data_IF_644527487358
#
_entry.id   IF_644527487358
#
_cell.length_a   1.000
_cell.length_b   1.000
_cell.length_c   1.000
_cell.angle_alpha   90.00
_cell.angle_beta   90.00
_cell.angle_gamma   90.00
#
_symmetry.space_group_name_H-M   'P 1'
#
loop_
_entity.id
_entity.type
_entity.pdbx_description
1 polymer ?
#
# COMPACT_ATOMS: atom_id res chain seq x y z
N UNK A 1 -4.69 13.78 5.62
CA UNK A 1 -3.73 13.12 5.02
C UNK A 1 -2.25 14.09 5.45
N UNK A 2 -1.21 13.70 5.46
CA UNK A 2 0.28 14.21 5.55
C UNK A 2 1.19 13.80 5.05
N UNK A 3 1.63 14.61 4.43
CA UNK A 3 3.61 13.58 3.86
C UNK A 3 3.98 15.19 3.44
N UNK A 4 5.21 14.92 3.07
CA UNK A 4 6.44 15.70 2.60
C UNK A 4 5.63 16.48 1.16
N UNK A 5 6.01 17.63 1.45
CA UNK A 5 5.87 18.75 -0.10
C UNK A 5 6.07 17.51 -1.26
N UNK A 6 7.42 17.01 -1.54
CA UNK A 6 8.14 16.61 -2.53
C UNK A 6 7.04 15.06 -2.73
N UNK A 7 6.86 14.30 -1.81
CA UNK A 7 6.27 13.35 -1.84
C UNK A 7 4.80 13.84 -2.29
N UNK A 8 3.89 14.63 -1.92
CA UNK A 8 2.95 14.72 -1.67
C UNK A 8 2.20 15.19 -3.45
N UNK A 9 3.63 15.99 -3.97
CA UNK A 9 2.91 16.48 -5.16
C UNK A 9 3.71 15.00 -6.58
N UNK A 10 4.30 14.33 -6.05
CA UNK A 10 4.70 12.92 -6.93
C UNK A 10 3.50 12.31 -6.99
N UNK A 11 3.01 11.57 -5.61
CA UNK A 11 1.91 10.77 -5.22
C UNK A 11 0.48 10.96 -5.67
N UNK A 12 0.36 12.21 -5.43
CA UNK A 12 -1.16 12.70 -5.62
C UNK A 12 -1.77 12.34 -7.31
N UNK A 13 -0.58 12.71 -8.53
CA UNK A 13 -1.39 11.83 -9.33
C UNK A 13 -1.33 10.67 -9.56
N UNK A 14 -0.61 9.88 -8.97
CA UNK A 14 -0.59 8.20 -8.79
C UNK A 14 -1.88 8.16 -7.81
N UNK A 15 -1.72 8.43 -6.80
CA UNK A 15 -2.92 8.50 -6.25
C UNK A 15 -4.21 8.20 -6.64
N UNK A 16 -4.92 9.19 -7.19
CA UNK A 16 -5.52 9.93 -8.18
C UNK A 16 -6.00 8.91 -8.95
N UNK A 17 -4.82 8.16 -9.57
CA UNK A 17 -5.09 7.26 -11.13
C UNK A 17 -5.51 5.48 -10.26
N UNK A 18 -4.84 5.46 -9.32
CA UNK A 18 -5.37 4.05 -8.45
C UNK A 18 -6.82 4.38 -8.13
N UNK A 19 -7.07 5.85 -7.64
CA UNK A 19 -8.63 6.02 -6.66
C UNK A 19 -9.53 5.74 -8.11
N UNK A 20 -9.40 6.22 -9.52
CA UNK A 20 -10.37 6.43 -10.37
C UNK A 20 -10.07 5.07 -11.12
N UNK A 21 -9.22 4.41 -10.98
CA UNK A 21 -9.30 2.97 -11.68
C UNK A 21 -10.09 1.84 -10.70
N UNK A 22 -9.35 1.61 -9.72
CA UNK A 22 -9.83 0.43 -8.80
C UNK A 22 -10.46 0.90 -7.55
N UNK A 23 -10.70 2.27 -7.09
CA UNK A 23 -10.90 2.74 -5.44
C UNK A 23 -9.90 2.00 -4.83
N UNK A 24 -10.36 3.10 -3.34
CA UNK A 24 -9.57 2.26 -2.50
C UNK A 24 -9.86 1.38 -1.34
N UNK A 25 -11.49 0.41 -1.51
CA UNK A 25 -11.81 -0.42 -0.94
C UNK A 25 -11.62 -0.95 0.38
N UNK A 26 -11.96 -1.57 1.57
CA UNK A 26 -11.85 -1.62 2.53
C UNK A 26 -10.54 -2.14 3.35
N UNK A 27 -9.81 -1.48 4.13
CA UNK A 27 -9.00 -2.31 4.85
C UNK A 27 -9.08 -3.56 5.50
N UNK A 28 -8.50 -4.55 5.22
CA UNK A 28 -8.79 -6.18 5.23
C UNK A 28 -7.56 -6.59 6.46
N UNK A 29 -6.73 -6.18 6.58
CA UNK A 29 -5.31 -5.97 7.34
C UNK A 29 -4.82 -5.53 7.46
N UNK A 30 -4.00 -5.42 8.70
CA UNK A 30 -2.66 -4.47 9.25
C UNK A 30 -2.29 -4.56 10.18
N UNK A 31 -0.41 -4.44 9.62
CA UNK A 31 0.14 -4.86 10.75
C UNK A 31 1.03 -3.03 11.19
N UNK A 32 1.53 -3.52 12.36
CA UNK A 32 2.32 -2.54 12.96
C UNK A 32 3.74 -2.69 12.52
N UNK A 33 4.62 -1.58 12.00
CA UNK A 33 5.78 -2.14 11.76
C UNK A 33 6.47 -0.87 11.88
N UNK A 34 7.79 -1.30 12.67
CA UNK A 34 8.42 -0.41 12.99
C UNK A 34 10.14 -0.50 11.92
N UNK A 35 10.51 0.13 10.78
CA UNK A 35 11.61 0.16 10.15
C UNK A 35 13.20 0.82 10.63
N UNK A 36 12.86 1.60 11.77
CA UNK A 36 14.08 1.35 12.85
C UNK A 36 13.93 1.76 14.07
N UNK A 37 14.10 0.98 15.06
CA UNK A 37 14.24 1.48 16.38
C UNK A 37 14.09 2.80 17.19
N UNK A 38 14.67 3.29 16.35
CA UNK A 38 14.99 4.73 17.00
C UNK A 38 13.34 5.51 16.65
N UNK A 39 12.84 5.30 15.72
CA UNK A 39 11.45 5.57 14.62
C UNK A 39 10.06 5.17 15.23
N UNK A 40 9.28 6.17 15.28
CA UNK A 40 8.00 5.66 15.84
C UNK A 40 7.69 4.71 14.39
N UNK A 41 6.57 3.82 14.86
CA UNK A 41 6.26 2.57 13.93
C UNK A 41 5.12 2.89 12.96
N UNK A 42 4.70 2.52 11.89
CA UNK A 42 3.75 2.96 11.23
C UNK A 42 2.76 1.50 10.72
N UNK A 43 1.42 1.55 10.40
CA UNK A 43 0.64 0.72 10.28
C UNK A 43 0.49 0.29 8.69
N UNK A 44 0.92 -0.83 8.07
CA UNK A 44 1.03 -1.11 6.68
C UNK A 44 -0.28 -1.75 6.75
N UNK A 45 -1.52 -1.29 5.81
CA UNK A 45 -2.88 -1.17 5.64
C UNK A 45 -2.80 -2.03 4.26
N UNK A 46 -3.77 -3.31 4.47
CA UNK A 46 -4.02 -3.90 3.30
C UNK A 46 -5.74 -3.57 2.87
N UNK A 47 -6.05 -3.15 1.27
CA UNK A 47 -7.12 -3.27 1.23
C UNK A 47 -7.29 -4.35 0.35
N UNK A 48 -9.15 -4.57 0.36
CA UNK A 48 -9.23 -5.38 -0.67
C UNK A 48 -9.47 -5.41 -2.09
N UNK A 49 -8.77 -4.17 -2.61
CA UNK A 49 -8.80 -3.94 -3.82
C UNK A 49 -7.16 -4.04 -4.42
N UNK A 50 -6.47 -4.13 -3.19
CA UNK A 50 -4.67 -4.38 -3.64
C UNK A 50 -4.03 -3.20 -3.54
N UNK A 51 -4.85 -2.11 -2.56
CA UNK A 51 -3.95 -1.22 -2.33
C UNK A 51 -3.50 -0.99 -1.21
N UNK A 52 -2.01 -0.69 -0.85
CA UNK A 52 -1.75 -0.41 0.70
C UNK A 52 -1.19 0.86 1.00
N UNK A 53 -1.90 1.00 2.25
CA UNK A 53 -2.17 2.55 2.79
C UNK A 53 -0.88 2.24 4.08
N UNK A 54 -0.50 3.49 4.10
CA UNK A 54 0.60 3.45 4.94
C UNK A 54 0.13 4.68 5.73
N UNK A 55 -0.23 4.33 7.68
CA UNK A 55 -0.47 5.18 8.46
C UNK A 55 0.51 5.98 9.91
N UNK A 56 0.62 6.84 10.04
CA UNK A 56 0.92 6.80 11.36
C UNK A 56 0.91 5.85 12.18
N UNK A 57 1.75 5.78 13.64
CA UNK A 57 1.89 5.13 14.86
C UNK A 57 0.37 5.13 15.23
N UNK A 58 -0.40 6.57 15.35
CA UNK A 58 -1.61 6.67 15.68
C UNK A 58 -2.85 6.32 15.47
N UNK A 59 -2.78 6.46 13.70
CA UNK A 59 -3.43 6.16 12.93
C UNK A 59 -4.44 7.47 12.58
N UNK A 60 -3.72 8.60 12.62
CA UNK A 60 -3.98 9.85 12.60
C UNK A 60 -4.08 10.37 10.93
N UNK A 61 -3.00 9.75 10.72
CA UNK A 61 -1.95 10.37 9.62
C UNK A 61 -2.32 9.26 8.25
N UNK A 62 -2.71 9.50 6.60
CA UNK A 62 -1.98 8.51 5.90
C UNK A 62 -0.74 9.13 5.29
N UNK A 63 0.26 8.44 5.80
CA UNK A 63 1.34 8.79 4.92
C UNK A 63 1.66 8.71 3.46
N UNK A 64 1.31 7.76 3.06
CA UNK A 64 1.61 7.04 1.67
C UNK A 64 0.60 5.93 1.60
N UNK A 65 0.09 6.26 0.00
CA UNK A 65 -0.68 5.34 -0.48
C UNK A 65 0.11 4.70 -1.74
N UNK A 66 0.15 3.11 -2.12
CA UNK A 66 0.87 2.46 -3.49
C UNK A 66 -0.66 1.09 -3.73
N UNK A 67 0.49 0.56 -4.79
CA UNK A 67 -0.34 -0.28 -5.18
C UNK A 67 0.86 -1.27 -4.16
N UNK A 68 -0.27 -2.39 -3.84
CA UNK A 68 0.05 -3.64 -3.05
C UNK A 68 1.10 -4.64 -3.59
N UNK A 69 1.85 -5.04 -3.22
CA UNK A 69 3.27 -5.64 -3.70
C UNK A 69 3.28 -7.28 -3.16
N UNK A 70 3.52 -8.19 -3.73
CA UNK A 70 3.30 -9.36 -2.95
C UNK A 70 4.36 -9.75 -2.14
N UNK A 71 5.34 -9.08 -2.06
CA UNK A 71 6.33 -8.92 -0.98
C UNK A 71 5.42 -8.48 0.86
N UNK A 72 4.43 -7.36 0.23
CA UNK A 72 3.88 -6.94 1.36
C UNK A 72 3.00 -7.80 1.90
N UNK A 73 2.33 -8.21 1.22
CA UNK A 73 1.26 -9.56 1.12
C UNK A 73 1.94 -10.27 2.15
N UNK A 74 2.88 -11.16 2.14
CA UNK A 74 3.67 -11.86 2.95
C UNK A 74 3.68 -11.32 4.34
N UNK A 75 4.73 -10.38 4.67
CA UNK A 75 4.67 -9.59 5.47
C UNK A 75 3.72 -9.36 6.24
N UNK A 76 2.68 -8.73 6.26
CA UNK A 76 1.63 -8.68 6.04
C UNK A 76 0.60 -9.85 7.06
N UNK A 77 0.30 -10.95 6.00
CA UNK A 77 0.20 -11.92 6.74
C UNK A 77 0.81 -13.41 6.97
N UNK A 78 1.89 -12.50 7.74
CA UNK A 78 3.08 -13.75 7.90
C UNK A 78 3.39 -14.98 7.56
N UNK A 79 3.08 -14.82 6.03
CA UNK A 79 3.56 -16.12 5.23
C UNK A 79 2.95 -15.62 4.07
N UNK A 80 3.04 -16.66 3.04
CA UNK A 80 2.71 -16.82 1.76
C UNK A 80 1.53 -17.16 2.02
N UNK A 81 1.43 -18.88 2.55
CA UNK A 81 0.35 -19.50 2.63
C UNK A 81 -1.08 -18.97 3.46
N UNK A 82 -0.28 -18.13 4.18
CA UNK A 82 -1.59 -17.38 4.96
C UNK A 82 -2.37 -16.19 4.17
N UNK A 83 -1.99 -15.42 2.38
CA UNK A 83 -1.91 -14.97 1.87
C UNK A 83 -3.26 -15.54 1.09
N UNK A 84 -4.87 -14.64 1.03
CA UNK A 84 -5.85 -14.94 0.79
C UNK A 84 -5.60 -14.92 -0.69
N UNK A 85 -6.26 -16.45 -1.50
CA UNK A 85 -5.65 -16.57 -2.94
C UNK A 85 -6.56 -15.05 -3.99
N UNK A 86 -7.34 -14.54 -3.61
CA UNK A 86 -8.19 -13.59 -4.72
C UNK A 86 -7.60 -12.26 -4.14
N UNK A 87 -6.51 -12.34 -3.13
CA UNK A 87 -5.70 -10.86 -2.95
C UNK A 87 -4.67 -10.55 -3.89
N UNK A 88 -3.68 -12.49 -4.06
CA UNK A 88 -2.87 -13.04 -4.61
C UNK A 88 -2.98 -12.40 -5.73
N UNK A 89 -4.10 -12.71 -6.56
CA UNK A 89 -4.25 -12.60 -8.07
C UNK A 89 -4.69 -10.91 -7.88
N UNK A 90 -4.88 -10.33 -7.32
CA UNK A 90 -5.68 -8.83 -7.48
C UNK A 90 -4.38 -8.14 -7.33
N UNK A 91 -3.55 -8.30 -6.57
CA UNK A 91 -2.31 -7.57 -6.61
C UNK A 91 -1.09 -7.90 -7.79
N UNK A 92 -1.42 -9.34 -8.38
CA UNK A 92 -0.88 -9.65 -9.90
C UNK A 92 -1.11 -8.57 -10.90
N UNK A 93 -2.59 -8.67 -10.91
CA UNK A 93 -3.25 -8.00 -12.26
C UNK A 93 -2.94 -6.57 -11.73
N UNK A 94 -3.02 -5.86 -10.54
CA UNK A 94 -2.12 -4.62 -10.09
C UNK A 94 -1.44 -4.33 -10.69
N UNK A 95 -0.12 -4.94 -10.36
CA UNK A 95 1.23 -4.78 -10.20
C UNK A 95 1.33 -4.89 -11.86
N UNK A 96 0.65 -5.81 -12.70
CA UNK A 96 0.97 -5.74 -14.36
C UNK A 96 0.54 -5.00 -14.62
N UNK A 97 -0.72 -4.11 -14.30
CA UNK A 97 -1.34 -2.93 -14.95
C UNK A 97 -0.44 -2.00 -14.54
N UNK A 98 -0.09 -1.60 -13.62
CA UNK A 98 -0.02 -0.30 -13.05
C UNK A 98 1.69 -0.32 -12.91
N UNK A 99 2.52 -0.78 -12.51
CA UNK A 99 3.80 -1.28 -12.43
C UNK A 99 4.35 -0.90 -13.80
N UNK A 100 4.14 -1.89 -14.55
CA UNK A 100 4.84 -1.94 -15.67
C UNK A 100 4.41 -0.55 -16.58
N UNK A 101 3.12 0.07 -16.59
CA UNK A 101 2.45 0.89 -17.33
C UNK A 101 3.44 2.35 -16.85
N UNK A 102 3.27 2.16 -15.44
CA UNK A 102 4.37 3.31 -14.94
C UNK A 102 5.90 3.52 -14.49
N UNK A 103 6.60 2.49 -14.45
CA UNK A 103 7.32 1.95 -14.42
C UNK A 103 7.72 2.31 -12.84
N UNK A 104 8.79 2.97 -12.83
CA UNK A 104 9.19 3.34 -11.46
C UNK A 104 8.21 4.35 -10.78
N UNK A 105 6.99 4.48 -10.95
CA UNK A 105 6.18 5.04 -10.09
C UNK A 105 5.69 4.61 -8.67
N UNK A 106 6.11 3.81 -8.57
CA UNK A 106 6.44 3.04 -7.20
C UNK A 106 7.12 2.64 -6.36
N UNK A 107 8.23 3.02 -6.66
CA UNK A 107 9.73 2.81 -5.94
C UNK A 107 9.40 4.21 -5.36
#
# INVERSE_FOLDING_TARGET
MEMTYHAAVQRADRVKHIMEEIGLGQIIKEKYTRFNLDQAGRWVCLTDTGVTIIKSEDKLKVITMYVTTQRELVLVYGGAKNVPAFLRKKVDKNQSKYTQAGKTIWR
#
